data_IF_382114506470
#
_entry.id   IF_382114506470
#
_cell.length_a   1.000
_cell.length_b   1.000
_cell.length_c   1.000
_cell.angle_alpha   90.00
_cell.angle_beta   90.00
_cell.angle_gamma   90.00
#
_symmetry.space_group_name_H-M   'P 1'
#
loop_
_entity.id
_entity.type
_entity.pdbx_description
1 polymer ?
#
# COMPACT_ATOMS: atom_id res chain seq x y z
N UNK A 1 -0.84 -19.91 12.75
CA UNK A 1 -1.36 -18.64 13.73
C UNK A 1 -2.60 -18.22 12.85
N UNK A 2 -3.54 -17.87 13.49
CA UNK A 2 -4.39 -16.90 12.96
C UNK A 2 -4.30 -15.64 12.18
N UNK A 3 -4.37 -15.33 10.98
CA UNK A 3 -3.64 -14.29 10.48
C UNK A 3 -4.50 -12.67 10.91
N UNK A 4 -3.93 -12.11 10.93
CA UNK A 4 -4.48 -10.78 12.05
C UNK A 4 -5.24 -9.96 10.66
N UNK A 5 -4.99 -10.27 9.41
CA UNK A 5 -5.63 -9.35 8.42
C UNK A 5 -6.87 -10.04 7.94
N UNK A 6 -7.22 -11.56 8.03
CA UNK A 6 -7.93 -12.43 7.55
C UNK A 6 -8.91 -11.59 8.75
N UNK A 7 -10.72 -11.21 7.75
CA UNK A 7 -11.57 -11.41 8.77
C UNK A 7 -11.44 -9.90 9.07
N UNK A 8 -11.05 -8.60 8.56
CA UNK A 8 -11.29 -7.50 8.71
C UNK A 8 -10.93 -7.46 10.44
N UNK A 9 -9.46 -7.18 10.82
CA UNK A 9 -9.60 -7.05 11.95
C UNK A 9 -9.74 -6.42 13.15
N UNK A 10 -10.42 -6.77 14.24
CA UNK A 10 -11.31 -5.89 15.21
C UNK A 10 -10.42 -4.47 15.41
N UNK A 11 -9.52 -4.28 15.16
CA UNK A 11 -8.26 -2.92 14.88
C UNK A 11 -8.51 -2.21 13.92
N UNK A 12 -9.10 -2.40 13.21
CA UNK A 12 -9.20 -1.86 11.65
C UNK A 12 -10.40 -0.81 11.74
N UNK A 13 -10.49 0.57 11.11
CA UNK A 13 -11.64 0.81 11.07
C UNK A 13 -11.95 0.65 9.29
N UNK A 14 -12.81 0.16 9.33
CA UNK A 14 -13.31 0.12 7.71
C UNK A 14 -13.56 0.88 6.89
N UNK A 15 -13.10 1.74 5.96
CA UNK A 15 -13.73 3.13 5.38
C UNK A 15 -14.66 2.22 4.30
N UNK A 16 -14.25 1.25 3.26
CA UNK A 16 -14.96 0.63 2.33
C UNK A 16 -14.97 -0.68 2.22
N UNK A 17 -15.73 -1.70 1.73
CA UNK A 17 -15.47 -2.88 1.59
C UNK A 17 -16.40 -2.92 0.30
N UNK A 18 -16.19 -4.62 -0.14
CA UNK A 18 -16.92 -5.51 -0.75
C UNK A 18 -16.52 -6.92 -0.70
N UNK A 19 -17.57 -7.64 -1.48
CA UNK A 19 -17.20 -8.93 -1.85
C UNK A 19 -15.67 -9.62 -1.28
N UNK A 20 -14.60 -8.41 -1.63
CA UNK A 20 -13.19 -9.05 -1.90
C UNK A 20 -12.49 -8.60 -1.39
N UNK A 21 -12.40 -7.32 -0.94
CA UNK A 21 -11.86 -6.45 -0.27
C UNK A 21 -11.95 -5.14 0.58
N UNK A 22 -11.37 -4.87 1.69
CA UNK A 22 -11.74 -4.00 2.67
C UNK A 22 -10.51 -2.72 2.92
N UNK A 23 -10.98 -1.88 2.64
CA UNK A 23 -9.73 -0.25 2.29
C UNK A 23 -9.98 0.11 4.12
N UNK A 24 -8.79 0.65 4.64
CA UNK A 24 -8.32 0.66 6.10
C UNK A 24 -7.51 1.67 5.69
N UNK A 25 -7.74 2.84 7.16
CA UNK A 25 -6.25 3.41 7.53
C UNK A 25 -5.47 2.32 7.76
N UNK A 26 -4.12 2.68 8.01
CA UNK A 26 -2.74 2.26 8.48
C UNK A 26 -2.53 2.58 9.52
N UNK A 27 -2.65 1.95 10.72
CA UNK A 27 -2.80 2.11 12.08
C UNK A 27 -1.09 2.50 12.27
N UNK A 28 -0.16 2.07 11.75
CA UNK A 28 1.20 2.48 11.94
C UNK A 28 1.84 3.68 10.60
N UNK A 29 0.49 4.26 9.92
CA UNK A 29 0.85 4.92 8.67
C UNK A 29 2.23 6.11 8.86
N UNK A 30 2.61 6.20 7.69
CA UNK A 30 3.75 7.92 7.83
C UNK A 30 3.10 8.90 7.04
N UNK A 31 1.69 8.46 6.55
CA UNK A 31 0.76 9.62 6.42
C UNK A 31 -0.16 9.57 6.74
N UNK A 32 -1.32 10.81 7.13
CA UNK A 32 -2.52 10.75 7.72
C UNK A 32 -3.76 9.96 6.87
N UNK A 33 -2.90 9.90 5.24
CA UNK A 33 -3.65 9.19 4.27
C UNK A 33 -2.84 7.93 3.72
N UNK A 34 -2.72 7.06 4.70
CA UNK A 34 -1.85 6.10 4.46
C UNK A 34 -2.83 4.86 4.86
N UNK A 35 -3.64 4.44 3.55
CA UNK A 35 -4.48 3.65 3.42
C UNK A 35 -3.60 2.23 2.79
N UNK A 36 -4.75 1.38 3.53
CA UNK A 36 -4.20 -0.18 2.99
C UNK A 36 -5.50 -0.85 2.33
N UNK A 37 -5.34 -1.37 1.04
CA UNK A 37 -6.69 -2.33 0.55
C UNK A 37 -5.89 -3.71 1.04
N UNK A 38 -6.99 -4.49 1.17
CA UNK A 38 -6.64 -6.16 1.72
C UNK A 38 -7.68 -6.92 1.49
N UNK A 39 -7.24 -7.90 0.46
CA UNK A 39 -8.42 -9.00 0.40
C UNK A 39 -8.53 -9.46 1.67
N UNK A 40 -10.25 -9.93 0.84
CA UNK A 40 -10.63 -10.62 2.34
C UNK A 40 -10.00 -12.02 2.69
N UNK A 41 -9.83 -12.77 1.06
CA UNK A 41 -9.04 -14.32 1.25
C UNK A 41 -7.38 -13.98 1.68
N UNK A 42 -7.36 -14.87 2.44
CA UNK A 42 -5.89 -15.18 2.31
C UNK A 42 -4.98 -15.85 1.31
N UNK A 43 -4.17 -14.45 0.66
CA UNK A 43 -3.23 -14.46 0.09
C UNK A 43 -1.65 -13.87 0.32
N UNK A 44 -0.88 -14.37 -0.19
CA UNK A 44 0.21 -13.79 0.10
C UNK A 44 0.78 -12.58 -1.17
N UNK A 45 0.35 -12.15 -2.09
CA UNK A 45 0.14 -11.44 -2.66
C UNK A 45 -0.58 -11.22 -3.58
N UNK A 46 -0.69 -10.19 -4.19
CA UNK A 46 -1.79 -9.33 -4.62
C UNK A 46 -1.79 -9.54 -5.96
N UNK A 47 -0.93 -10.38 -6.68
CA UNK A 47 -0.94 -10.93 -8.52
C UNK A 47 -2.28 -12.09 -8.14
N UNK A 48 -2.54 -12.72 -7.11
CA UNK A 48 -3.51 -13.98 -6.95
C UNK A 48 -5.00 -13.35 -7.31
N UNK A 49 -5.30 -12.12 -6.99
CA UNK A 49 -6.41 -11.72 -6.48
C UNK A 49 -6.96 -10.51 -7.65
N UNK A 50 -5.88 -10.27 -8.23
CA UNK A 50 -5.54 -8.67 -9.11
C UNK A 50 -6.65 -8.33 -10.21
N UNK A 51 -7.45 -9.50 -10.75
CA UNK A 51 -8.12 -9.09 -11.60
C UNK A 51 -9.58 -8.99 -10.98
N UNK A 52 -9.99 -9.26 -9.58
CA UNK A 52 -11.55 -9.13 -8.71
C UNK A 52 -10.94 -7.87 -8.17
N UNK A 53 -10.21 -7.04 -7.98
CA UNK A 53 -9.27 -5.90 -7.22
C UNK A 53 -9.07 -4.45 -8.55
N UNK A 54 -8.74 -4.81 -9.41
CA UNK A 54 -8.01 -3.94 -10.46
C UNK A 54 -8.87 -2.53 -10.49
N UNK A 55 -10.05 -2.90 -10.44
CA UNK A 55 -11.35 -1.89 -10.97
C UNK A 55 -11.25 -0.81 -9.41
N UNK A 56 -11.20 -1.71 -8.50
CA UNK A 56 -11.50 -1.04 -6.97
C UNK A 56 -9.75 -0.22 -7.07
N UNK A 57 -8.80 -0.58 -7.58
CA UNK A 57 -7.36 -0.17 -7.33
C UNK A 57 -7.59 1.36 -8.17
N UNK A 58 -8.49 1.22 -9.34
CA UNK A 58 -8.22 2.60 -10.26
C UNK A 58 -9.13 3.42 -9.33
N UNK A 59 -10.27 3.38 -8.89
CA UNK A 59 -11.13 3.86 -8.64
C UNK A 59 -10.59 4.93 -7.09
N UNK A 60 -9.80 3.85 -6.67
CA UNK A 60 -8.84 4.60 -4.98
C UNK A 60 -8.35 5.52 -5.80
N UNK A 61 -7.47 5.06 -6.87
CA UNK A 61 -6.28 6.01 -7.27
C UNK A 61 -7.44 7.11 -7.97
N UNK A 62 -8.50 7.04 -8.17
CA UNK A 62 -9.04 8.34 -8.93
C UNK A 62 -9.42 9.27 -7.88
N UNK A 63 -10.00 8.64 -6.70
CA UNK A 63 -10.60 9.35 -5.99
C UNK A 63 -9.85 9.71 -4.43
N UNK A 64 -8.39 9.70 -4.96
CA UNK A 64 -7.43 10.09 -4.01
C UNK A 64 -6.66 10.89 -4.84
N UNK A 65 -6.47 11.30 -5.91
CA UNK A 65 -5.71 12.11 -6.79
C UNK A 65 -6.57 13.40 -6.77
N UNK A 66 -8.36 12.84 -7.11
CA UNK A 66 -8.83 14.20 -7.40
C UNK A 66 -8.95 14.84 -5.27
N UNK A 67 -8.70 14.27 -4.59
CA UNK A 67 -8.66 15.05 -3.30
C UNK A 67 -7.59 15.66 -3.00
N UNK A 68 -6.62 15.08 -3.43
CA UNK A 68 -4.69 15.86 -3.15
C UNK A 68 -4.46 16.30 -4.07
N UNK A 69 -4.78 16.28 -5.21
CA UNK A 69 -4.48 17.15 -6.38
C UNK A 69 -2.91 16.43 -6.66
N UNK A 70 -2.78 15.73 -6.28
CA UNK A 70 -1.29 14.69 -6.16
C UNK A 70 -0.99 13.36 -7.22
N UNK A 71 0.00 12.92 -6.86
CA UNK A 71 -0.01 11.39 -7.39
C UNK A 71 -0.09 10.45 -6.98
N UNK A 72 -0.51 9.28 -6.82
CA UNK A 72 -0.55 8.45 -5.93
C UNK A 72 0.18 7.44 -5.94
N UNK A 73 0.77 6.93 -4.83
CA UNK A 73 1.81 5.96 -5.14
C UNK A 73 1.34 4.63 -4.33
N UNK A 74 1.37 3.81 -5.24
CA UNK A 74 0.97 1.98 -4.56
C UNK A 74 1.84 1.39 -4.44
N UNK A 75 2.19 0.87 -3.33
CA UNK A 75 3.17 -0.21 -3.28
C UNK A 75 2.98 -1.80 -3.02
N UNK A 76 3.36 -2.41 -2.79
CA UNK A 76 3.51 -4.26 -1.93
C UNK A 76 4.71 -4.66 -1.87
N UNK A 77 4.63 -5.00 -0.98
CA UNK A 77 5.81 -6.65 -0.49
C UNK A 77 5.04 -8.05 -0.71
N UNK A 78 5.00 -8.18 -2.29
CA UNK A 78 4.64 -9.62 -2.40
C UNK A 78 5.21 -10.84 -1.57
N UNK A 79 5.17 -11.98 -0.97
CA UNK A 79 5.66 -13.01 -1.13
C UNK A 79 5.09 -14.33 -1.63
N UNK A 80 5.51 -15.63 -1.80
CA UNK A 80 5.40 -16.69 -1.96
C UNK A 80 5.34 -18.05 -1.16
N UNK A 81 5.63 -17.61 -0.32
CA UNK A 81 5.66 -18.72 1.13
C UNK A 81 5.47 -17.84 2.61
N UNK A 82 4.64 -18.71 3.40
CA UNK A 82 4.06 -18.20 4.80
C UNK A 82 5.62 -18.52 5.46
N UNK A 83 5.67 -17.07 6.51
CA UNK A 83 7.06 -17.01 7.64
C UNK A 83 8.62 -17.08 6.71
N UNK A 84 8.47 -16.44 5.21
CA UNK A 84 9.74 -16.47 4.77
C UNK A 84 11.00 -15.55 5.89
N UNK A 85 12.28 -15.74 5.58
CA UNK A 85 12.97 -15.26 6.05
C UNK A 85 12.82 -13.62 5.31
N UNK A 86 12.28 -13.62 4.97
CA UNK A 86 12.14 -11.77 4.39
C UNK A 86 12.03 -10.70 4.84
N UNK A 87 12.08 -10.78 6.29
CA UNK A 87 11.00 -9.73 7.38
C UNK A 87 10.19 -9.35 6.95
N UNK A 88 9.31 -9.55 5.99
CA UNK A 88 8.22 -9.14 6.04
C UNK A 88 7.11 -9.41 7.16
N UNK A 89 6.31 -7.80 7.90
CA UNK A 89 5.95 -8.15 8.86
C UNK A 89 4.38 -8.89 9.23
N UNK A 90 4.40 -9.03 7.98
CA UNK A 90 2.65 -9.55 7.65
C UNK A 90 2.81 -10.78 6.54
N UNK A 91 1.85 -11.83 6.71
CA UNK A 91 2.14 -12.88 5.44
C UNK A 91 0.76 -12.97 5.17
N UNK A 92 0.16 -11.62 4.22
CA UNK A 92 -1.15 -10.94 3.73
C UNK A 92 -1.27 -10.04 3.37
N UNK A 93 -1.04 -10.33 1.70
CA UNK A 93 -1.72 -9.35 1.09
C UNK A 93 -2.26 -8.27 1.08
N UNK A 94 -1.03 -6.92 1.10
CA UNK A 94 -2.08 -5.45 0.82
C UNK A 94 -1.52 -4.77 0.02
N UNK A 95 -1.96 -3.56 -0.18
CA UNK A 95 -1.91 -2.41 -1.34
C UNK A 95 -1.84 -1.11 -0.26
N UNK A 96 -0.74 -0.64 -0.41
CA UNK A 96 -0.57 1.04 0.79
C UNK A 96 -0.83 1.65 -0.85
N UNK A 97 -1.79 2.71 -0.11
CA UNK A 97 -1.82 3.75 -0.79
C UNK A 97 -1.30 5.13 -0.42
N UNK A 98 -0.44 6.18 -1.38
CA UNK A 98 -0.41 7.16 -0.57
C UNK A 98 -0.39 8.31 -1.65
N UNK A 99 -0.53 9.15 -1.41
CA UNK A 99 -0.13 10.64 -1.98
C UNK A 99 1.40 11.01 -1.86
N UNK A 100 1.88 11.41 -3.38
CA UNK A 100 2.99 11.52 -3.62
C UNK A 100 3.43 12.36 -4.13
N UNK A 101 4.26 13.41 -3.91
CA UNK A 101 4.98 15.08 -4.63
C UNK A 101 5.85 14.97 -5.33
N UNK A 102 7.27 14.09 -4.83
CA UNK A 102 8.23 13.96 -5.35
C UNK A 102 8.35 12.66 -6.18
N UNK A 103 7.46 12.51 -7.04
CA UNK A 103 7.56 10.86 -8.01
C UNK A 103 9.01 10.29 -8.58
N UNK A 104 9.59 11.34 -9.04
CA UNK A 104 10.94 11.11 -9.81
C UNK A 104 12.25 10.49 -9.03
N UNK A 105 12.18 11.14 -7.60
CA UNK A 105 13.27 10.94 -6.73
C UNK A 105 12.43 9.16 -6.01
N UNK A 106 11.43 8.99 -5.81
CA UNK A 106 10.66 8.43 -5.25
C UNK A 106 11.28 6.60 -6.55
N UNK A 107 10.99 7.11 -8.11
CA UNK A 107 11.38 5.98 -8.70
C UNK A 107 13.35 5.90 -9.06
N UNK A 108 13.92 6.89 -9.00
CA UNK A 108 15.40 7.02 -9.13
C UNK A 108 15.91 6.02 -7.88
N UNK A 109 15.21 5.96 -6.88
CA UNK A 109 15.61 5.51 -5.89
C UNK A 109 15.67 3.39 -5.95
N UNK A 110 14.71 3.40 -6.28
CA UNK A 110 13.91 2.32 -6.31
C UNK A 110 15.05 1.30 -8.21
N UNK A 111 15.30 2.32 -8.90
CA UNK A 111 15.84 1.70 -9.97
C UNK A 111 17.32 2.11 -9.99
N UNK A 112 17.95 2.65 -9.14
CA UNK A 112 19.04 2.23 -9.09
C UNK A 112 19.58 1.09 -7.82
N UNK A 113 18.83 0.35 -6.96
CA UNK A 113 19.28 -0.33 -5.94
C UNK A 113 18.86 -1.64 -6.57
N UNK A 114 18.69 -2.15 -7.55
CA UNK A 114 18.96 -4.06 -8.20
C UNK A 114 18.23 -4.26 -9.64
N UNK A 115 17.76 -5.27 -9.67
CA UNK A 115 17.01 -5.72 -11.14
C UNK A 115 15.83 -5.34 -11.30
N UNK A 116 15.55 -4.57 -11.32
CA UNK A 116 14.42 -3.88 -11.68
C UNK A 116 13.73 -3.91 -13.03
N UNK A 117 12.82 -4.57 -13.11
CA UNK A 117 11.64 -4.52 -14.42
C UNK A 117 11.05 -3.96 -14.25
N UNK A 118 10.29 -2.98 -14.74
CA UNK A 118 9.25 -2.13 -15.56
C UNK A 118 8.52 -3.15 -16.11
N UNK A 119 7.27 -3.73 -15.73
CA UNK A 119 6.22 -4.51 -16.10
C UNK A 119 4.77 -4.05 -16.50
N UNK A 120 4.55 -4.07 -17.85
CA UNK A 120 3.48 -3.97 -17.71
C UNK A 120 2.02 -4.34 -17.09
N UNK A 121 1.20 -3.64 -15.85
CA UNK A 121 0.20 -4.53 -15.86
C UNK A 121 -0.55 -5.78 -16.08
N UNK A 122 -0.77 -5.73 -17.45
CA UNK A 122 -1.69 -7.39 -17.99
C UNK A 122 -0.59 -8.41 -17.90
N UNK A 123 1.11 -7.83 -17.76
CA UNK A 123 2.18 -8.95 -17.60
C UNK A 123 2.28 -9.74 -16.01
N UNK A 124 1.83 -8.72 -15.47
CA UNK A 124 2.47 -8.59 -13.81
C UNK A 124 2.29 -9.96 -13.68
N UNK A 125 1.39 -10.48 -13.95
CA UNK A 125 1.04 -12.47 -13.65
C UNK A 125 1.38 -13.50 -13.66
N UNK A 126 2.57 -12.91 -15.12
CA UNK A 126 3.30 -13.95 -15.45
C UNK A 126 4.36 -13.99 -14.91
N UNK A 127 4.90 -13.03 -14.43
CA UNK A 127 6.23 -12.70 -14.13
C UNK A 127 6.44 -12.67 -12.23
N UNK A 128 5.40 -12.89 -11.60
CA UNK A 128 5.52 -12.72 -10.32
C UNK A 128 5.28 -14.10 -9.44
N UNK A 129 4.39 -15.02 -10.23
CA UNK A 129 4.08 -16.35 -9.35
C UNK A 129 4.66 -17.34 -9.25
N UNK A 130 6.13 -16.92 -9.21
CA UNK A 130 7.47 -17.97 -8.29
C UNK A 130 8.33 -17.19 -7.60
N UNK A 131 8.46 -16.04 -7.62
CA UNK A 131 9.46 -15.38 -6.31
C UNK A 131 8.62 -14.04 -5.56
N UNK A 132 9.25 -13.77 -4.43
CA UNK A 132 8.91 -12.90 -3.97
C UNK A 132 9.44 -11.41 -5.03
N UNK A 133 8.59 -10.28 -4.39
CA UNK A 133 8.84 -9.29 -5.73
C UNK A 133 8.25 -7.89 -4.40
N UNK A 134 8.53 -6.83 -5.01
CA UNK A 134 8.01 -5.43 -4.62
C UNK A 134 7.81 -4.92 -6.16
N UNK A 135 6.20 -4.09 -5.54
CA UNK A 135 5.40 -3.81 -6.41
C UNK A 135 5.53 -2.35 -6.58
N UNK A 136 6.05 -1.18 -7.21
CA UNK A 136 5.86 0.30 -6.68
C UNK A 136 4.96 0.75 -8.30
N UNK A 137 3.91 1.13 -8.10
CA UNK A 137 3.42 1.83 -9.02
C UNK A 137 2.60 3.64 -8.83
N UNK A 138 3.08 4.47 -9.65
CA UNK A 138 2.41 6.27 -9.57
C UNK A 138 1.59 5.78 -10.40
N UNK A 139 0.81 6.46 -10.23
CA UNK A 139 -0.82 6.55 -11.13
C UNK A 139 -1.16 5.33 -11.91
N UNK A 140 -0.97 4.25 -11.57
CA UNK A 140 -1.32 2.91 -12.51
C UNK A 140 -0.25 2.64 -13.18
N UNK A 141 1.00 3.74 -13.55
CA UNK A 141 2.21 2.69 -14.09
C UNK A 141 3.11 1.79 -12.96
N UNK A 142 3.05 0.68 -12.82
CA UNK A 142 3.84 -0.26 -12.21
C UNK A 142 5.12 -0.74 -12.53
N UNK A 143 6.03 -0.73 -11.44
CA UNK A 143 7.33 -0.97 -11.77
C UNK A 143 7.29 -2.58 -10.99
N UNK A 144 8.16 -3.43 -10.95
CA UNK A 144 8.03 -4.64 -10.67
C UNK A 144 9.49 -4.91 -10.17
N UNK A 145 10.01 -4.50 -8.98
CA UNK A 145 11.07 -5.31 -8.29
C UNK A 145 11.58 -6.44 -7.78
N UNK A 146 12.60 -7.55 -8.29
CA UNK A 146 12.50 -8.53 -7.70
C UNK A 146 13.79 -8.94 -7.02
N UNK A 147 14.29 -9.05 -5.80
CA UNK A 147 15.20 -9.32 -4.75
C UNK A 147 15.42 -10.51 -4.27
N UNK A 148 16.78 -10.92 -4.05
CA UNK A 148 17.47 -11.78 -2.88
C UNK A 148 16.84 -11.75 -1.71
N UNK A 149 16.99 -10.41 -1.71
CA UNK A 149 17.08 -9.81 0.36
C UNK A 149 16.82 -8.60 0.18
N UNK A 150 15.53 -8.68 1.16
CA UNK A 150 14.76 -7.26 1.05
C UNK A 150 15.14 -6.21 2.36
N UNK A 151 15.42 -4.94 2.37
CA UNK A 151 15.37 -4.15 3.80
C UNK A 151 13.43 -4.44 4.49
N UNK A 152 13.63 -4.72 5.56
CA UNK A 152 12.00 -4.36 6.08
C UNK A 152 11.78 -2.80 6.03
N UNK A 153 10.62 -2.29 5.69
CA UNK A 153 10.59 -0.82 5.71
C UNK A 153 10.98 -0.04 4.57
N UNK A 154 11.30 -0.88 3.80
CA UNK A 154 12.09 -0.01 2.72
C UNK A 154 11.30 1.02 1.65
N UNK A 155 9.90 0.85 1.38
CA UNK A 155 9.02 1.51 1.06
C UNK A 155 8.98 2.80 1.44
N UNK A 156 8.69 2.57 3.12
CA UNK A 156 7.98 3.75 3.94
C UNK A 156 9.52 4.30 4.38
N UNK A 157 10.61 4.11 4.36
CA UNK A 157 11.70 4.78 4.51
C UNK A 157 12.16 5.50 2.92
N UNK A 158 11.74 5.07 2.10
CA UNK A 158 12.23 5.74 0.62
C UNK A 158 11.06 6.70 0.69
N UNK A 159 9.46 6.72 0.67
CA UNK A 159 8.68 7.25 0.80
C UNK A 159 9.12 9.09 1.56
N UNK A 160 9.38 7.92 2.90
CA UNK A 160 9.70 9.45 3.67
C UNK A 160 10.52 10.33 3.39
N UNK A 161 11.50 9.78 2.86
CA UNK A 161 12.80 10.84 2.41
C UNK A 161 12.19 11.89 1.23
N UNK A 162 11.47 11.05 0.05
CA UNK A 162 10.80 11.72 -0.85
C UNK A 162 9.94 13.03 0.16
N UNK A 163 9.31 12.73 0.75
CA UNK A 163 7.97 13.44 1.69
C UNK A 163 9.21 14.70 2.59
N UNK A 164 10.07 14.28 3.01
CA UNK A 164 10.34 14.97 3.84
C UNK A 164 10.50 14.69 5.42
N UNK A 165 9.74 13.71 5.28
CA UNK A 165 9.32 13.27 6.80
C UNK A 165 9.97 12.41 7.58
N UNK A 166 10.30 12.92 8.89
CA UNK A 166 11.57 12.48 9.70
C UNK A 166 11.38 10.98 10.13
N UNK A 167 9.99 10.65 10.90
CA UNK A 167 9.33 9.28 11.50
C UNK A 167 9.08 8.77 10.28
N UNK A 168 9.80 7.74 10.24
CA UNK A 168 9.00 6.79 9.30
C UNK A 168 9.11 5.54 10.06
N UNK A 169 10.18 5.07 11.31
CA UNK A 169 10.26 4.06 11.04
C UNK A 169 9.33 3.05 12.56
N UNK A 170 8.39 2.41 11.91
CA UNK A 170 7.03 2.15 13.66
C UNK A 170 7.70 1.44 14.47
N UNK A 171 8.60 0.59 14.13
CA UNK A 171 9.13 -0.61 14.91
C UNK A 171 10.51 0.40 16.52
N UNK A 172 10.85 1.53 15.67
CA UNK A 172 10.79 2.79 16.83
C UNK A 172 10.05 3.60 17.68
N UNK A 173 8.98 4.30 16.67
CA UNK A 173 7.99 4.89 17.17
C UNK A 173 6.94 5.11 17.70
N UNK A 174 6.55 3.07 16.95
CA UNK A 174 5.19 2.62 17.18
C UNK A 174 4.16 3.75 16.65
N UNK A 175 2.57 3.61 17.28
CA UNK A 175 1.69 4.67 16.96
C UNK A 175 1.56 6.05 16.95
N UNK A 176 2.92 6.12 17.77
CA UNK A 176 3.49 7.33 17.50
C UNK A 176 3.24 8.59 16.76
N UNK A 177 3.77 8.20 15.85
CA UNK A 177 3.54 8.86 14.15
C UNK A 177 1.91 9.67 13.69
N UNK A 178 0.96 8.45 13.95
CA UNK A 178 -0.54 9.01 14.42
C UNK A 178 -0.68 10.19 15.28
N UNK A 179 0.05 9.62 16.72
CA UNK A 179 -0.34 10.50 17.60
C UNK A 179 0.31 11.46 17.73
N UNK A 180 1.81 12.03 17.40
CA UNK A 180 2.18 13.41 17.29
C UNK A 180 1.51 14.37 16.40
N UNK A 181 0.49 14.13 15.68
CA UNK A 181 0.05 15.37 15.34
C UNK A 181 -1.37 15.93 15.26
N UNK A 182 -1.92 16.28 16.15
CA UNK A 182 -3.34 16.54 16.41
C UNK A 182 -4.12 16.91 15.36
N UNK A 183 -3.43 17.39 14.26
CA UNK A 183 -4.45 17.67 12.76
C UNK A 183 -4.42 16.06 12.20
N UNK A 184 -3.54 15.65 12.48
CA UNK A 184 -4.11 14.60 11.39
C UNK A 184 -5.47 13.79 11.77
N UNK A 185 -5.80 13.69 13.20
CA UNK A 185 -7.66 12.67 13.19
C UNK A 185 -7.87 13.73 12.64
N UNK A 186 -8.44 14.91 12.60
CA UNK A 186 -9.38 16.03 11.57
C UNK A 186 -9.17 15.49 9.95
N UNK A 187 -7.90 15.27 9.31
CA UNK A 187 -7.56 15.29 8.13
C UNK A 187 -8.04 14.04 7.85
N UNK A 188 -7.57 13.12 8.55
CA UNK A 188 -8.13 11.58 8.59
C UNK A 188 -9.95 11.67 8.32
N UNK A 189 -10.52 12.23 9.28
CA UNK A 189 -11.93 12.36 9.47
C UNK A 189 -12.47 12.71 8.10
N UNK A 190 -11.93 13.71 7.44
CA UNK A 190 -12.38 14.77 6.08
C UNK A 190 -11.73 13.96 4.93
N UNK A 191 -10.91 12.65 4.91
CA UNK A 191 -10.53 12.27 4.00
C UNK A 191 -11.48 11.16 4.39
N UNK A 192 -12.01 10.28 5.02
CA UNK A 192 -12.64 9.60 5.42
C UNK A 192 -14.13 9.76 4.97
N UNK A 193 -14.87 11.09 5.08
CA UNK A 193 -15.85 11.48 4.71
C UNK A 193 -16.10 11.70 2.96
N UNK A 194 -15.22 11.96 2.90
CA UNK A 194 -14.97 12.06 1.10
C UNK A 194 -14.94 11.20 0.45
N UNK A 195 -13.77 9.85 1.39
CA UNK A 195 -13.69 8.33 0.46
C UNK A 195 -15.23 7.43 0.44
N UNK A 196 -16.16 8.19 1.74
CA UNK A 196 -17.31 7.34 2.14
C UNK A 196 -18.39 7.71 0.95
N UNK A 197 -18.11 9.31 0.30
CA UNK A 197 -19.15 9.72 -0.68
C UNK A 197 -18.78 9.36 -2.05
N UNK A 198 -17.89 9.36 -2.35
CA UNK A 198 -17.07 8.86 -3.68
C UNK A 198 -16.46 7.42 -3.84
N UNK A 199 -16.56 6.85 -2.89
CA UNK A 199 -16.64 4.96 -3.51
C UNK A 199 -17.97 4.36 -3.33
N UNK A 200 -18.68 5.00 -2.73
CA UNK A 200 -20.11 4.11 -2.37
C UNK A 200 -21.18 4.42 -3.48
N UNK A 201 -20.88 5.73 -4.15
CA UNK A 201 -21.46 6.24 -5.54
C UNK A 201 -22.08 5.63 -6.41
N UNK A 202 -21.70 4.35 -6.34
CA UNK A 202 -21.76 3.60 -7.91
C UNK A 202 -23.16 2.46 -7.35
N UNK A 203 -24.05 3.07 -6.48
CA UNK A 203 -25.43 2.64 -6.75
C UNK A 203 -26.39 2.91 -7.81
#
# INVERSE_FOLDING_TARGET
>A
MKCGLCNGNENFEILWENDVAYLVFDNYGVHYAHLLLIPKVHVLNIAKVYPQIKDTIKKIIHVMNDYFDSKICIYEHGNITENSTLNLSIDHAHLHFLPVHNTEHLLEIFLNDGDAKSVQFSEFYSEVQERPYHLLSINGEMSVFTYNKLPSQVFRKQYAICEGIKEWDWKKSGQTILLMNRNYEDEQKRLKSYLGEKLFDDK
#
